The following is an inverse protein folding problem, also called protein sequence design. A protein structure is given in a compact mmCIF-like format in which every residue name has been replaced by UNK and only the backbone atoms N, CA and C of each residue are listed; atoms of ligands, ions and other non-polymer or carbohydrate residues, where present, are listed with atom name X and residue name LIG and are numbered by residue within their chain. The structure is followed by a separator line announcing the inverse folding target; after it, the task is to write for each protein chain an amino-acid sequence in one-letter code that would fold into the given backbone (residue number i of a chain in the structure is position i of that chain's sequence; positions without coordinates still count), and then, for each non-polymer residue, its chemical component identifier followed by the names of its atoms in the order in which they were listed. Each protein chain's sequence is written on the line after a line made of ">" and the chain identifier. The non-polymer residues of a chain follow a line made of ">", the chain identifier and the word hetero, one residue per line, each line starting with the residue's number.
data_IF_027876852047
#
_entry.id   IF_027876852047
#
_cell.length_a   1.000
_cell.length_b   1.000
_cell.length_c   1.000
_cell.angle_alpha   90.00
_cell.angle_beta   90.00
_cell.angle_gamma   90.00
#
_symmetry.space_group_name_H-M   'P 1'
#
loop_
_entity.id
_entity.type
_entity.pdbx_description
1 polymer ?
#
# COMPACT_ATOMS: atom_id res chain seq x y z
N UNK A 1 63.63 47.88 -14.15
CA UNK A 1 63.15 46.73 -13.19
C UNK A 1 62.18 45.89 -13.38
N UNK A 2 61.98 44.82 -13.89
CA UNK A 2 60.83 44.09 -14.20
C UNK A 2 61.00 42.31 -13.97
N UNK A 3 62.56 42.05 -14.49
CA UNK A 3 63.07 40.97 -14.50
C UNK A 3 62.49 39.83 -13.27
N UNK A 4 62.37 40.59 -12.20
CA UNK A 4 62.72 39.42 -10.99
C UNK A 4 60.80 39.32 -10.61
N UNK A 5 60.36 40.38 -10.73
CA UNK A 5 58.81 39.92 -10.17
C UNK A 5 58.56 38.80 -11.25
N UNK A 6 58.55 39.20 -12.57
CA UNK A 6 57.90 37.86 -13.48
C UNK A 6 58.51 36.72 -13.23
N UNK A 7 59.78 36.69 -12.72
CA UNK A 7 60.37 34.73 -11.99
C UNK A 7 60.07 34.76 -10.91
N UNK A 8 59.40 35.56 -9.99
CA UNK A 8 58.85 35.48 -8.77
C UNK A 8 57.35 34.80 -9.22
N UNK A 9 56.63 35.34 -9.72
CA UNK A 9 55.58 34.77 -10.70
C UNK A 9 55.50 33.74 -11.26
N UNK A 10 56.07 33.51 -11.90
CA UNK A 10 56.34 32.31 -12.53
C UNK A 10 57.00 30.46 -11.68
N UNK A 11 57.10 31.17 -10.94
CA UNK A 11 57.91 29.82 -9.62
C UNK A 11 56.80 30.11 -8.55
N UNK A 12 55.67 30.79 -8.05
CA UNK A 12 54.29 30.87 -7.70
C UNK A 12 53.90 30.14 -8.39
N UNK A 13 53.45 30.21 -9.82
CA UNK A 13 52.49 29.52 -10.80
C UNK A 13 53.15 27.87 -10.56
N UNK A 14 54.45 27.57 -10.84
CA UNK A 14 55.23 26.23 -10.88
C UNK A 14 55.02 25.84 -9.65
N UNK A 15 54.88 26.23 -8.08
CA UNK A 15 55.03 25.57 -6.87
C UNK A 15 53.12 25.49 -6.84
N UNK A 16 52.70 26.23 -7.43
CA UNK A 16 50.99 25.95 -6.98
C UNK A 16 50.83 24.53 -8.27
N UNK A 17 50.98 24.60 -9.19
CA UNK A 17 51.13 23.08 -10.65
C UNK A 17 51.64 22.17 -9.95
N UNK A 18 53.10 22.49 -9.03
CA UNK A 18 53.31 21.22 -8.38
C UNK A 18 52.34 20.75 -7.19
N UNK A 19 52.08 21.94 -6.38
CA UNK A 19 51.44 21.44 -5.14
C UNK A 19 50.05 21.35 -5.72
N UNK A 20 49.32 21.62 -6.58
CA UNK A 20 48.12 21.12 -7.00
C UNK A 20 48.10 18.94 -7.95
N UNK A 21 49.28 19.74 -8.57
CA UNK A 21 49.97 18.30 -9.00
C UNK A 21 50.15 17.19 -7.79
N UNK A 22 50.73 17.20 -6.85
CA UNK A 22 50.99 16.31 -5.84
C UNK A 22 49.87 16.13 -4.95
N UNK A 23 48.30 16.64 -5.11
CA UNK A 23 47.54 16.97 -4.14
C UNK A 23 46.86 15.79 -4.91
N UNK A 24 46.47 16.56 -6.83
CA UNK A 24 45.64 14.97 -7.30
C UNK A 24 46.40 13.92 -7.44
N UNK A 25 47.56 13.93 -7.05
CA UNK A 25 48.39 12.33 -7.57
C UNK A 25 48.23 12.05 -6.27
N UNK A 26 48.06 12.48 -4.68
CA UNK A 26 48.55 11.56 -3.86
C UNK A 26 47.10 10.94 -2.86
N UNK A 27 47.19 9.67 -2.19
CA UNK A 27 45.96 8.98 -1.21
C UNK A 27 45.62 10.49 -0.52
N UNK A 28 46.20 11.40 -0.04
CA UNK A 28 46.09 12.21 1.04
C UNK A 28 44.93 13.25 0.35
N UNK A 29 45.19 13.65 -0.95
CA UNK A 29 44.52 14.89 -1.47
C UNK A 29 42.98 14.19 -2.17
N UNK A 30 43.27 13.10 -2.62
CA UNK A 30 42.18 12.17 -3.01
C UNK A 30 41.16 11.64 -1.57
N UNK A 31 41.85 11.26 -0.69
CA UNK A 31 40.95 11.39 0.38
C UNK A 31 40.34 12.85 0.62
N UNK A 32 40.99 13.82 0.92
CA UNK A 32 40.14 15.07 0.89
C UNK A 32 39.32 15.08 0.62
N UNK A 33 39.24 15.24 -1.13
CA UNK A 33 38.36 15.24 -2.22
C UNK A 33 37.08 14.59 -2.17
N UNK A 34 37.05 12.95 -1.50
CA UNK A 34 36.03 11.91 -0.95
C UNK A 34 35.27 13.02 0.21
N UNK A 35 35.76 13.20 1.47
CA UNK A 35 35.55 13.97 2.64
C UNK A 35 34.75 15.09 1.84
N UNK A 36 35.24 16.13 1.31
CA UNK A 36 34.27 17.07 0.88
C UNK A 36 33.11 16.64 -0.38
N UNK A 37 33.46 15.90 -1.26
CA UNK A 37 31.92 15.29 -1.83
C UNK A 37 30.84 14.46 -1.11
N UNK A 38 31.42 14.11 0.17
CA UNK A 38 30.46 13.27 0.96
C UNK A 38 30.05 14.57 1.91
N UNK A 39 30.37 15.43 2.51
CA UNK A 39 30.16 16.52 3.71
C UNK A 39 29.01 17.30 2.43
N UNK A 40 29.07 17.49 1.39
CA UNK A 40 28.53 18.03 0.47
C UNK A 40 27.46 17.44 -0.07
N UNK A 41 27.06 15.86 -0.05
CA UNK A 41 26.55 15.07 -0.74
C UNK A 41 24.85 14.60 0.09
N UNK A 42 25.81 14.46 1.69
CA UNK A 42 25.09 13.52 2.70
C UNK A 42 24.97 13.93 3.88
N UNK A 43 25.89 15.41 4.06
CA UNK A 43 25.96 16.09 5.57
C UNK A 43 25.90 14.70 6.89
N UNK A 44 27.23 14.36 6.54
CA UNK A 44 26.90 12.95 7.24
C UNK A 44 27.15 13.75 9.44
N UNK A 45 26.93 13.16 10.06
CA UNK A 45 27.16 13.72 11.01
C UNK A 45 28.87 12.96 11.64
N UNK A 46 29.26 11.78 11.58
CA UNK A 46 30.66 11.49 11.46
C UNK A 46 31.13 10.79 10.56
N UNK A 47 32.14 10.84 10.30
CA UNK A 47 33.23 10.31 8.78
C UNK A 47 34.18 9.55 8.79
N UNK A 48 34.48 8.14 8.78
CA UNK A 48 35.99 7.67 8.90
C UNK A 48 36.39 7.24 7.35
N UNK A 49 37.30 6.74 6.92
CA UNK A 49 38.20 5.75 6.07
C UNK A 49 39.32 5.81 6.56
N UNK A 50 39.96 4.29 6.71
CA UNK A 50 40.25 3.69 7.80
C UNK A 50 42.01 3.82 6.31
N UNK A 51 41.54 3.37 5.40
CA UNK A 51 43.04 3.57 4.45
C UNK A 51 42.31 4.07 2.87
N UNK A 52 43.46 4.69 2.07
CA UNK A 52 43.18 4.62 0.50
C UNK A 52 44.65 4.86 -0.02
N UNK A 53 43.88 3.98 -1.03
CA UNK A 53 45.06 3.55 -1.97
C UNK A 53 44.55 4.29 -3.81
N UNK A 54 46.14 4.66 -4.17
CA UNK A 54 46.22 5.04 -5.78
C UNK A 54 45.85 6.39 -5.70
N UNK A 55 45.92 6.66 -7.01
CA UNK A 55 45.48 8.45 -7.38
C UNK A 55 44.59 8.53 -8.09
N UNK A 56 44.16 10.38 -8.50
CA UNK A 56 42.83 10.47 -9.25
C UNK A 56 42.88 9.97 -10.72
N UNK A 57 44.64 9.64 -11.04
CA UNK A 57 44.54 9.71 -12.49
C UNK A 57 44.63 8.17 -12.63
N UNK A 58 44.66 7.33 -12.45
CA UNK A 58 44.65 5.59 -11.87
C UNK A 58 43.34 5.17 -11.69
N UNK A 59 42.72 5.98 -10.82
CA UNK A 59 41.75 5.15 -9.77
C UNK A 59 42.15 5.34 -8.47
N UNK A 60 41.35 5.56 -7.76
CA UNK A 60 41.60 5.49 -6.19
C UNK A 60 40.51 4.42 -5.29
N UNK A 61 41.14 3.40 -4.62
CA UNK A 61 40.93 2.46 -3.70
C UNK A 61 40.54 3.03 -1.95
N UNK A 62 39.21 3.36 -1.58
CA UNK A 62 38.77 3.45 -0.38
C UNK A 62 38.46 1.95 0.42
N UNK A 63 39.15 1.81 1.57
CA UNK A 63 38.90 0.79 2.42
C UNK A 63 38.45 0.91 3.86
N UNK A 64 37.18 0.49 4.28
CA UNK A 64 36.58 0.52 5.29
C UNK A 64 35.79 1.64 5.38
N UNK A 65 35.10 2.34 4.39
CA UNK A 65 34.42 3.29 5.02
C UNK A 65 33.27 3.27 5.80
N UNK A 66 33.45 4.36 6.69
CA UNK A 66 31.84 4.14 7.71
C UNK A 66 31.85 6.05 8.27
N UNK A 67 30.06 5.89 8.08
CA UNK A 67 29.64 7.16 7.88
C UNK A 67 28.58 7.00 8.73
N UNK A 68 27.97 7.68 9.72
CA UNK A 68 27.17 7.70 10.72
C UNK A 68 26.56 8.69 10.51
N UNK A 69 25.06 8.53 11.10
CA UNK A 69 24.02 10.02 11.32
C UNK A 69 24.01 10.81 9.89
N UNK A 70 23.84 9.98 8.89
CA UNK A 70 23.32 10.58 7.37
C UNK A 70 22.37 11.41 7.60
N UNK A 71 22.34 12.84 6.80
CA UNK A 71 21.15 13.32 7.08
C UNK A 71 20.37 12.78 6.26
N UNK A 72 18.51 12.93 6.59
CA UNK A 72 17.65 12.31 5.49
C UNK A 72 17.70 11.36 5.97
N UNK A 73 17.97 10.44 6.23
CA UNK A 73 17.74 8.77 7.43
C UNK A 73 17.42 9.28 8.61
N UNK A 74 16.87 7.71 9.30
CA UNK A 74 16.68 7.94 10.49
C UNK A 74 17.93 8.24 11.49
N UNK A 75 18.04 8.50 13.26
CA UNK A 75 18.89 8.64 13.58
C UNK A 75 19.64 7.13 14.01
N UNK A 76 21.05 7.22 14.16
CA UNK A 76 21.57 5.79 14.26
C UNK A 76 21.51 5.19 12.56
N UNK A 77 21.37 5.40 11.98
CA UNK A 77 21.75 4.69 10.36
C UNK A 77 23.40 5.29 10.46
N UNK A 78 23.37 4.04 9.54
CA UNK A 78 24.86 3.81 9.26
C UNK A 78 25.88 3.13 8.44
N UNK A 79 26.22 3.97 7.14
CA UNK A 79 26.66 3.33 6.16
C UNK A 79 28.11 2.78 6.21
N UNK A 80 28.42 1.20 6.03
CA UNK A 80 29.31 0.69 5.90
C UNK A 80 30.17 0.01 4.32
N UNK A 81 31.20 0.43 4.00
CA UNK A 81 31.55 0.22 2.74
C UNK A 81 32.99 -0.54 3.12
N UNK A 82 33.21 -1.67 2.55
CA UNK A 82 34.13 -2.31 2.33
C UNK A 82 35.56 -1.89 1.77
N UNK A 83 34.86 -2.01 0.33
CA UNK A 83 35.60 -1.04 -0.80
C UNK A 83 35.04 -0.43 -1.51
N UNK A 84 35.21 0.79 -1.76
CA UNK A 84 35.30 1.89 -2.95
C UNK A 84 35.97 2.17 -4.19
N UNK A 85 35.96 1.82 -5.40
CA UNK A 85 36.88 2.28 -6.20
C UNK A 85 35.97 3.48 -7.00
N UNK A 86 36.91 4.28 -7.57
CA UNK A 86 36.72 5.73 -8.10
C UNK A 86 37.61 5.48 -9.32
N UNK A 87 37.21 5.88 -10.03
CA UNK A 87 38.17 6.45 -11.21
C UNK A 87 37.51 7.29 -12.32
N UNK A 88 38.27 8.49 -12.47
CA UNK A 88 37.78 9.72 -13.93
C UNK A 88 38.37 9.43 -14.59
N UNK A 89 38.27 8.69 -15.53
CA UNK A 89 38.76 8.90 -17.11
C UNK A 89 39.01 10.00 -17.62
N UNK A 90 40.34 10.89 -17.98
CA UNK A 90 40.14 12.27 -18.51
C UNK A 90 39.56 13.09 -17.52
N UNK A 91 39.68 12.91 -15.92
CA UNK A 91 39.14 13.71 -15.38
C UNK A 91 37.57 14.06 -15.80
N UNK A 92 36.79 13.34 -16.68
CA UNK A 92 35.59 13.43 -16.41
C UNK A 92 34.50 12.95 -15.87
N UNK A 93 33.82 13.79 -15.41
CA UNK A 93 32.67 12.58 -14.47
C UNK A 93 31.92 11.89 -15.27
N UNK A 94 31.51 12.42 -16.22
CA UNK A 94 30.34 11.81 -17.02
C UNK A 94 30.72 10.14 -17.09
N UNK A 95 32.09 9.98 -17.47
CA UNK A 95 32.38 8.39 -17.80
C UNK A 95 33.62 7.97 -16.12
N UNK A 96 32.51 8.61 -15.11
CA UNK A 96 33.01 8.02 -13.86
C UNK A 96 33.36 6.23 -13.70
N UNK A 97 34.40 5.63 -13.34
CA UNK A 97 34.01 4.08 -13.21
C UNK A 97 33.98 3.77 -11.49
N UNK A 98 32.91 3.29 -11.18
CA UNK A 98 32.76 3.31 -9.54
C UNK A 98 32.65 1.74 -9.10
N UNK A 99 33.23 1.17 -8.68
CA UNK A 99 33.00 -0.11 -7.79
C UNK A 99 32.92 -0.53 -6.80
N UNK A 100 31.77 -0.53 -6.16
CA UNK A 100 31.11 -0.78 -4.50
C UNK A 100 30.81 -2.42 -4.27
N UNK A 101 32.06 -2.63 -3.14
CA UNK A 101 32.23 -3.88 -2.75
C UNK A 101 31.35 -3.95 -1.02
N UNK A 102 30.07 -4.49 -1.11
CA UNK A 102 29.90 -4.95 0.04
C UNK A 102 29.51 -3.36 0.48
N UNK A 103 28.62 -2.46 0.29
CA UNK A 103 28.48 -1.43 1.42
C UNK A 103 27.35 -2.14 1.83
N UNK A 104 27.31 -1.52 3.32
CA UNK A 104 25.99 -2.14 4.34
C UNK A 104 25.08 -0.85 4.90
N UNK A 105 24.18 -0.56 4.25
CA UNK A 105 23.27 0.48 5.06
C UNK A 105 22.79 -0.35 6.36
N UNK A 106 22.59 -0.08 7.46
CA UNK A 106 22.18 -0.31 8.73
C UNK A 106 21.27 0.65 9.02
N UNK A 107 20.17 0.43 8.94
CA UNK A 107 19.12 1.40 9.76
C UNK A 107 18.22 0.60 10.95
N UNK A 108 17.95 1.27 12.02
CA UNK A 108 17.66 1.16 13.39
C UNK A 108 15.92 -0.21 13.37
N UNK A 109 15.05 -0.23 12.16
CA UNK A 109 14.45 -0.97 12.31
C UNK A 109 14.30 -2.05 11.48
N UNK A 110 15.58 -2.06 10.38
CA UNK A 110 15.50 -3.44 9.37
C UNK A 110 16.85 -3.44 9.32
N UNK A 111 16.88 -5.01 8.81
CA UNK A 111 17.96 -5.77 8.30
C UNK A 111 19.19 -5.19 7.37
N UNK A 112 20.53 -4.84 7.43
CA UNK A 112 20.79 -4.58 6.53
C UNK A 112 21.11 -4.62 5.79
N UNK A 113 20.72 -3.38 4.69
CA UNK A 113 20.77 -3.58 3.22
C UNK A 113 21.94 -3.36 2.70
N UNK A 114 22.67 -4.83 2.15
CA UNK A 114 23.71 -4.77 0.96
C UNK A 114 23.51 -4.31 0.04
N UNK A 115 24.50 -3.66 -0.85
CA UNK A 115 24.78 -2.71 -1.81
C UNK A 115 25.99 -3.31 -2.49
N UNK A 116 26.11 -3.89 -3.58
CA UNK A 116 27.12 -4.40 -4.48
C UNK A 116 26.91 -4.29 -5.69
N UNK A 117 27.90 -3.53 -6.63
CA UNK A 117 27.40 -3.48 -8.28
C UNK A 117 28.73 -2.36 -8.03
N UNK A 118 28.72 -2.15 -9.59
CA UNK A 118 29.22 -1.39 -10.37
C UNK A 118 28.02 -0.09 -11.27
N UNK A 119 29.34 1.09 -11.51
CA UNK A 119 28.89 1.84 -12.53
C UNK A 119 29.80 2.52 -13.42
N UNK A 120 29.59 2.09 -14.35
CA UNK A 120 30.47 2.49 -16.39
C UNK A 120 30.03 2.81 -17.21
N UNK A 121 29.73 3.93 -18.05
CA UNK A 121 30.22 3.92 -19.24
C UNK A 121 28.33 4.61 -19.32
N UNK A 122 28.19 5.37 -18.07
CA UNK A 122 26.48 5.63 -17.50
C UNK A 122 25.63 4.67 -17.71
N UNK A 123 25.81 3.49 -17.20
CA UNK A 123 25.15 2.26 -17.03
C UNK A 123 25.30 1.89 -15.33
N UNK A 124 24.61 1.50 -14.65
CA UNK A 124 24.82 0.72 -13.41
C UNK A 124 24.00 -0.48 -13.86
N UNK A 125 25.33 -1.94 -12.79
CA UNK A 125 24.69 -3.46 -12.60
C UNK A 125 25.00 -3.08 -11.16
N UNK A 126 23.87 -2.99 -10.36
CA UNK A 126 24.09 -3.18 -8.63
C UNK A 126 22.69 -3.90 -8.12
N UNK A 127 23.22 -4.77 -6.93
CA UNK A 127 22.32 -5.74 -6.36
C UNK A 127 22.21 -4.84 -5.22
N UNK A 128 21.19 -5.52 -4.82
CA UNK A 128 20.60 -4.66 -3.82
C UNK A 128 19.87 -5.65 -2.90
N UNK A 129 20.57 -6.08 -1.68
CA UNK A 129 19.63 -7.37 -1.08
C UNK A 129 19.72 -6.83 0.54
N UNK A 130 18.56 -7.69 1.47
CA UNK A 130 18.26 -7.35 2.80
C UNK A 130 16.94 -8.62 2.76
N UNK A 131 17.34 -9.28 4.03
CA UNK A 131 16.71 -10.49 4.74
C UNK A 131 15.37 -9.64 4.90
N UNK A 132 15.42 -8.55 5.93
CA UNK A 132 14.55 -7.83 6.03
C UNK A 132 14.15 -6.30 5.96
N UNK A 133 13.38 -5.53 5.63
CA UNK A 133 13.01 -4.18 5.58
C UNK A 133 11.66 -3.42 5.15
N UNK A 134 11.75 -1.97 6.17
CA UNK A 134 10.42 -1.36 6.82
C UNK A 134 10.56 -0.37 6.06
N UNK A 135 9.14 -0.60 4.97
CA UNK A 135 8.67 0.46 4.40
C UNK A 135 8.47 1.89 4.96
N UNK A 136 8.19 1.15 6.01
CA UNK A 136 7.44 2.55 7.05
C UNK A 136 8.84 3.79 7.36
N UNK A 137 10.07 3.10 7.60
CA UNK A 137 10.99 3.51 8.32
C UNK A 137 12.01 4.29 7.14
N UNK A 138 11.73 4.11 6.06
CA UNK A 138 12.12 5.20 4.70
C UNK A 138 10.99 5.98 4.52
N UNK A 139 9.63 5.82 4.27
CA UNK A 139 9.08 6.92 3.75
C UNK A 139 9.18 7.84 4.58
N UNK A 140 9.26 7.54 5.90
CA UNK A 140 8.72 8.51 6.95
C UNK A 140 9.86 10.07 6.94
N UNK A 141 11.29 9.46 6.06
CA UNK A 141 12.54 10.42 6.30
C UNK A 141 12.76 10.89 4.68
N UNK A 142 11.80 10.65 3.72
CA UNK A 142 11.84 10.41 2.48
C UNK A 142 10.34 10.57 2.02
N UNK A 143 9.82 12.21 2.41
CA UNK A 143 8.67 12.70 1.87
C UNK A 143 7.90 12.46 0.48
N UNK A 144 8.82 12.39 -0.62
CA UNK A 144 8.52 12.13 -1.51
C UNK A 144 8.46 11.16 -1.81
N UNK A 145 8.92 9.99 -1.52
CA UNK A 145 8.68 8.71 -1.68
C UNK A 145 7.02 8.28 -0.99
N UNK A 146 7.05 8.57 0.08
CA UNK A 146 5.76 8.62 0.70
C UNK A 146 4.53 8.65 0.10
N UNK A 147 4.50 10.09 -1.01
CA UNK A 147 3.56 10.10 -1.87
C UNK A 147 3.05 9.12 -2.94
N UNK A 148 4.46 8.45 -3.24
CA UNK A 148 4.28 7.87 -4.42
C UNK A 148 3.81 6.30 -4.33
N UNK A 149 4.36 5.63 -3.13
CA UNK A 149 3.99 4.49 -2.01
C UNK A 149 3.33 4.98 -1.07
N UNK A 150 2.20 4.91 -0.76
CA UNK A 150 1.08 5.09 0.56
C UNK A 150 0.87 4.08 1.42
N UNK A 151 2.05 2.92 1.34
CA UNK A 151 1.85 1.82 1.86
C UNK A 151 2.91 1.57 3.29
N UNK A 152 2.26 0.83 4.48
CA UNK A 152 3.11 0.72 5.41
C UNK A 152 3.66 -0.71 5.70
N UNK A 153 4.48 -1.02 5.96
CA UNK A 153 4.34 -2.59 5.67
C UNK A 153 6.16 -3.20 5.97
N UNK A 154 6.43 -4.59 6.21
CA UNK A 154 7.76 -5.04 6.09
C UNK A 154 7.74 -5.88 5.06
N UNK A 155 8.88 -5.98 4.49
CA UNK A 155 9.27 -7.10 3.15
C UNK A 155 10.29 -8.23 4.17
N UNK A 156 10.24 -9.29 3.21
CA UNK A 156 11.66 -10.19 3.72
C UNK A 156 12.09 -10.56 2.24
N UNK A 157 13.54 -10.94 2.25
CA UNK A 157 14.36 -11.77 1.28
C UNK A 157 14.08 -10.83 0.25
N UNK A 158 14.78 -9.21 0.26
CA UNK A 158 14.38 -8.60 -1.03
C UNK A 158 16.07 -8.99 -2.00
N UNK A 159 16.06 -8.90 -3.09
CA UNK A 159 17.02 -9.51 -3.72
C UNK A 159 16.81 -8.79 -5.05
N UNK A 160 17.32 -7.71 -5.47
CA UNK A 160 16.83 -6.46 -6.36
C UNK A 160 18.08 -6.20 -7.51
N UNK A 161 18.05 -6.37 -8.51
CA UNK A 161 19.11 -5.90 -9.59
C UNK A 161 18.77 -4.37 -9.90
N UNK A 162 19.46 -3.30 -10.04
CA UNK A 162 19.55 -2.36 -10.83
C UNK A 162 20.30 -1.99 -12.03
N UNK A 163 19.84 -2.26 -13.26
CA UNK A 163 20.62 -2.02 -14.61
C UNK A 163 20.35 -0.95 -15.31
N UNK A 164 21.27 -0.83 -16.19
CA UNK A 164 21.53 0.47 -17.41
C UNK A 164 21.28 2.48 -16.56
N UNK A 165 20.68 3.10 -17.33
CA UNK A 165 20.92 4.69 -16.44
C UNK A 165 20.85 4.75 -15.11
N UNK A 166 20.85 5.35 -14.07
CA UNK A 166 20.17 5.93 -12.84
C UNK A 166 19.20 6.51 -12.95
N UNK A 167 19.31 7.06 -14.38
CA UNK A 167 17.76 7.60 -14.64
C UNK A 167 16.64 7.29 -15.32
N UNK A 168 16.97 6.08 -15.90
CA UNK A 168 16.38 5.36 -16.95
C UNK A 168 16.35 3.97 -16.42
N UNK A 169 16.68 3.67 -14.84
CA UNK A 169 16.58 2.35 -14.46
C UNK A 169 15.92 0.90 -14.89
N UNK A 170 16.65 -0.31 -15.14
CA UNK A 170 15.90 -1.30 -15.41
C UNK A 170 16.07 -2.09 -13.90
N UNK A 171 15.27 -2.76 -13.56
CA UNK A 171 14.82 -2.72 -12.26
C UNK A 171 14.19 -4.41 -12.20
N UNK A 172 14.79 -5.22 -12.10
CA UNK A 172 14.18 -6.68 -11.25
C UNK A 172 14.79 -7.60 -10.41
N UNK A 173 14.04 -8.21 -10.32
CA UNK A 173 14.23 -9.33 -9.25
C UNK A 173 13.06 -9.87 -8.67
N UNK A 174 13.24 -9.87 -6.67
CA UNK A 174 11.93 -10.81 -6.58
C UNK A 174 12.33 -9.94 -4.45
N UNK A 175 10.90 -10.05 -3.73
CA UNK A 175 10.86 -9.69 -2.61
C UNK A 175 9.10 -10.77 -1.76
N UNK A 176 9.58 -10.67 -0.96
CA UNK A 176 7.88 -11.57 0.05
C UNK A 176 7.85 -10.25 0.56
N UNK A 177 6.64 -10.06 0.64
CA UNK A 177 5.60 -9.06 1.56
C UNK A 177 5.14 -9.59 2.85
N UNK A 178 5.80 -9.85 3.50
CA UNK A 178 5.35 -10.22 4.51
C UNK A 178 3.99 -9.40 5.73
N UNK A 179 3.99 -7.83 5.77
CA UNK A 179 2.51 -7.67 5.80
C UNK A 179 2.58 -5.73 5.08
N UNK A 180 1.94 -5.85 4.29
CA UNK A 180 1.37 -4.51 3.55
C UNK A 180 -0.04 -4.00 4.12
N UNK A 181 0.19 -2.78 4.68
CA UNK A 181 -1.00 -2.01 5.02
C UNK A 181 -1.36 -0.79 4.00
N UNK A 182 -2.68 -0.59 3.74
CA UNK A 182 -2.94 0.41 3.07
C UNK A 182 -4.70 0.64 2.95
N UNK A 183 -5.00 1.65 3.59
CA UNK A 183 -6.37 2.44 4.14
C UNK A 183 -7.05 1.44 4.22
N UNK A 184 -6.89 0.35 5.66
CA UNK A 184 -7.79 -0.61 5.73
C UNK A 184 -7.25 -2.32 5.17
N UNK A 185 -6.68 -2.12 4.40
CA UNK A 185 -6.15 -3.20 4.11
C UNK A 185 -4.56 -3.97 4.28
N UNK A 186 -4.61 -5.21 4.45
CA UNK A 186 -3.59 -5.64 4.62
C UNK A 186 -3.03 -6.99 4.08
N UNK A 187 -1.91 -6.90 2.99
CA UNK A 187 -1.95 -7.87 2.32
C UNK A 187 -0.93 -8.73 3.38
N UNK A 188 -0.46 -9.57 3.14
CA UNK A 188 0.33 -10.64 3.96
C UNK A 188 0.67 -11.96 3.06
N UNK A 189 2.06 -12.38 3.38
CA UNK A 189 2.70 -13.85 2.51
C UNK A 189 2.67 -13.57 1.62
N UNK A 190 2.86 -12.35 0.78
CA UNK A 190 3.23 -12.73 -1.18
C UNK A 190 4.26 -12.78 -1.53
N UNK A 191 4.27 -13.21 -2.16
CA UNK A 191 5.35 -13.62 -2.74
C UNK A 191 5.46 -12.46 -4.63
N UNK A 192 6.62 -11.91 -4.10
CA UNK A 192 6.65 -10.68 -5.50
C UNK A 192 7.63 -10.98 -6.40
N UNK A 193 7.87 -11.36 -7.46
CA UNK A 193 8.91 -10.83 -8.75
C UNK A 193 8.59 -9.67 -9.48
N UNK A 194 9.25 -8.58 -9.72
CA UNK A 194 8.97 -7.93 -10.84
C UNK A 194 10.55 -7.51 -12.31
N UNK A 195 10.09 -7.10 -12.78
CA UNK A 195 11.15 -7.01 -13.79
C UNK A 195 10.28 -5.14 -14.61
N UNK A 196 10.81 -4.23 -14.74
CA UNK A 196 10.51 -3.05 -14.64
C UNK A 196 11.59 -2.57 -15.28
N UNK A 197 11.23 -1.48 -16.25
CA UNK A 197 12.29 -0.24 -16.75
C UNK A 197 11.12 1.01 -16.32
N UNK A 198 11.75 2.06 -15.47
CA UNK A 198 12.04 3.28 -15.67
C UNK A 198 12.03 4.53 -15.93
N UNK A 199 11.51 4.76 -16.92
CA UNK A 199 11.72 6.09 -17.66
C UNK A 199 11.81 7.06 -17.18
N UNK A 200 12.72 8.02 -16.67
CA UNK A 200 12.48 9.42 -16.13
C UNK A 200 12.04 9.64 -14.58
N UNK A 201 13.02 8.54 -14.31
CA UNK A 201 12.44 8.24 -12.67
C UNK A 201 12.31 9.37 -11.49
N UNK A 202 12.92 10.28 -11.89
CA UNK A 202 13.35 12.08 -10.75
C UNK A 202 12.44 12.67 -10.99
N UNK A 203 11.33 12.60 -12.45
CA UNK A 203 10.32 13.76 -12.73
C UNK A 203 8.80 13.15 -12.89
N UNK A 204 8.77 13.14 -14.44
CA UNK A 204 7.29 12.07 -14.73
C UNK A 204 7.69 10.59 -14.89
N UNK A 205 7.79 10.02 -14.10
CA UNK A 205 8.01 8.24 -14.30
C UNK A 205 7.03 7.52 -15.55
N UNK A 206 7.82 6.88 -16.19
CA UNK A 206 6.56 5.95 -17.15
C UNK A 206 7.63 4.71 -16.95
N UNK A 207 6.57 3.88 -16.33
CA UNK A 207 7.12 2.50 -16.06
C UNK A 207 6.55 1.82 -17.12
N UNK A 208 7.44 0.68 -17.70
CA UNK A 208 6.99 -0.61 -18.24
C UNK A 208 7.49 -1.77 -17.85
N UNK A 209 6.71 -2.81 -17.74
CA UNK A 209 7.29 -4.01 -17.58
C UNK A 209 5.77 -4.50 -16.37
N UNK A 210 5.95 -5.62 -15.38
CA UNK A 210 5.30 -6.78 -14.82
C UNK A 210 6.30 -6.96 -13.71
N UNK A 211 5.11 -6.42 -12.14
CA UNK A 211 4.80 -7.02 -11.54
C UNK A 211 4.06 -8.57 -10.95
N UNK A 212 4.85 -9.40 -10.49
CA UNK A 212 3.87 -10.62 -10.80
C UNK A 212 3.44 -10.96 -8.67
N UNK A 213 2.82 -11.44 -8.91
CA UNK A 213 2.34 -12.02 -6.78
C UNK A 213 2.18 -13.11 -7.51
N UNK A 214 2.99 -14.56 -6.70
CA UNK A 214 2.39 -15.96 -6.83
C UNK A 214 1.37 -16.43 -6.31
N UNK A 215 1.36 -15.84 -4.78
CA UNK A 215 0.43 -16.21 -3.69
C UNK A 215 0.18 -15.06 -3.09
N UNK A 216 -0.76 -15.03 -1.74
CA UNK A 216 -0.60 -13.94 -1.02
C UNK A 216 -2.21 -14.41 -0.31
N UNK A 217 -2.26 -13.37 0.98
CA UNK A 217 -3.68 -12.99 1.57
C UNK A 217 -3.61 -12.01 1.97
N UNK A 218 -4.85 -11.09 0.99
CA UNK A 218 -5.65 -10.16 1.14
C UNK A 218 -6.68 -9.75 2.53
N UNK A 219 -6.72 -9.25 3.50
CA UNK A 219 -7.36 -8.80 4.48
C UNK A 219 -8.22 -7.58 3.82
N UNK A 220 -9.66 -7.62 3.41
CA UNK A 220 -10.25 -6.13 3.21
C UNK A 220 -11.67 -6.01 4.25
N UNK A 221 -11.34 -5.36 4.68
CA UNK A 221 -12.74 -4.58 6.14
C UNK A 221 -12.91 -5.75 6.88
N UNK A 222 -13.86 -6.87 6.23
CA UNK A 222 -14.37 -8.42 6.62
C UNK A 222 -14.33 -9.17 6.09
N UNK A 223 -13.40 -9.29 5.01
CA UNK A 223 -13.01 -10.90 4.14
C UNK A 223 -11.79 -10.61 4.12
N UNK A 224 -11.36 -12.25 3.92
CA UNK A 224 -10.19 -12.47 3.47
C UNK A 224 -9.97 -13.17 2.01
N UNK A 225 -9.35 -12.77 1.20
CA UNK A 225 -9.21 -13.20 -0.05
C UNK A 225 -7.39 -13.88 -0.76
N UNK A 226 -7.82 -15.00 -0.66
CA UNK A 226 -6.41 -15.92 -1.18
C UNK A 226 -6.18 -15.21 -2.64
N UNK A 227 -5.43 -14.96 -2.75
CA UNK A 227 -4.65 -14.42 -4.04
C UNK A 227 -4.08 -15.31 -4.67
N UNK A 228 -4.31 -15.92 -5.73
CA UNK A 228 -3.72 -16.76 -6.81
C UNK A 228 -2.57 -15.90 -7.82
N UNK A 229 -1.72 -16.84 -8.00
CA UNK A 229 -1.36 -16.52 -9.39
C UNK A 229 -1.61 -14.57 -10.29
N UNK A 230 -1.45 -13.97 -9.90
CA UNK A 230 -1.67 -12.14 -10.45
C UNK A 230 -0.43 -11.41 -10.50
N UNK A 231 -0.69 -10.48 -11.32
CA UNK A 231 0.24 -9.59 -12.10
C UNK A 231 -0.52 -8.21 -11.94
N UNK A 232 0.64 -6.94 -12.32
CA UNK A 232 0.21 -5.92 -12.46
C UNK A 232 1.26 -5.35 -13.61
N UNK A 233 0.89 -5.06 -14.36
CA UNK A 233 1.89 -4.52 -16.06
C UNK A 233 1.72 -3.06 -16.34
N UNK A 234 2.54 -2.30 -16.41
CA UNK A 234 2.83 -1.38 -16.46
C UNK A 234 3.08 -1.05 -18.16
N UNK A 235 2.81 0.04 -18.97
CA UNK A 235 2.62 0.30 -20.32
C UNK A 235 2.81 1.89 -20.73
N UNK A 236 3.51 2.39 -19.41
CA UNK A 236 3.64 4.25 -19.75
C UNK A 236 3.69 4.80 -18.69
N UNK A 237 2.32 5.48 -18.08
CA UNK A 237 1.86 6.29 -17.25
C UNK A 237 1.44 5.04 -16.21
N UNK A 238 2.33 5.26 -14.99
CA UNK A 238 2.73 4.58 -13.23
C UNK A 238 1.35 4.34 -12.93
N UNK A 239 -0.13 5.21 -13.27
CA UNK A 239 -0.99 5.48 -12.54
C UNK A 239 -2.33 4.52 -12.96
N UNK A 240 -2.30 4.36 -14.49
CA UNK A 240 -3.23 3.10 -14.57
C UNK A 240 -2.92 2.33 -15.35
N UNK A 241 -1.86 1.32 -14.44
CA UNK A 241 -1.53 -0.28 -15.18
C UNK A 241 -2.81 -1.07 -15.50
N UNK A 242 -2.95 -2.20 -16.19
CA UNK A 242 -3.18 -3.15 -16.69
C UNK A 242 -3.36 -4.29 -15.32
N UNK A 243 -4.38 -4.53 -14.51
CA UNK A 243 -4.62 -5.42 -13.56
C UNK A 243 -4.97 -6.91 -14.10
N UNK A 244 -4.26 -8.29 -13.47
CA UNK A 244 -5.38 -9.54 -13.66
C UNK A 244 -4.70 -10.17 -12.36
N UNK A 245 -5.69 -9.57 -11.24
CA UNK A 245 -5.68 -10.74 -9.79
C UNK A 245 -7.13 -11.46 -10.18
N UNK A 246 -6.38 -12.94 -9.67
CA UNK A 246 -7.10 -13.96 -9.35
C UNK A 246 -7.37 -14.19 -8.16
N UNK A 247 -7.96 -14.78 -7.42
CA UNK A 247 -8.26 -15.54 -5.87
C UNK A 247 -9.54 -16.46 -5.71
N UNK A 248 -9.40 -16.60 -4.45
CA UNK A 248 -10.45 -16.99 -3.80
C UNK A 248 -11.07 -16.33 -2.44
N UNK A 249 -12.63 -16.65 -1.67
CA UNK A 249 -12.57 -15.96 -0.51
C UNK A 249 -13.61 -17.77 -0.23
N UNK A 250 -13.70 -18.01 1.35
CA UNK A 250 -14.65 -18.96 1.82
C UNK A 250 -15.57 -17.63 2.38
N UNK A 251 -16.90 -18.09 2.37
CA UNK A 251 -17.95 -16.98 3.65
C UNK A 251 -18.78 -17.89 3.65
N UNK A 252 -18.80 -18.37 4.71
CA UNK A 252 -20.10 -19.96 5.23
C UNK A 252 -20.42 -20.88 4.34
N UNK A 253 -19.27 -21.73 4.78
CA UNK A 253 -19.27 -22.73 2.96
C UNK A 253 -19.48 -22.21 1.74
N UNK A 254 -19.22 -20.99 1.36
CA UNK A 254 -19.32 -21.07 0.25
C UNK A 254 -18.38 -20.29 -0.51
N UNK A 255 -17.35 -21.15 -1.06
CA UNK A 255 -16.58 -20.50 -2.27
C UNK A 255 -16.15 -19.62 -3.06
N UNK A 256 -16.10 -18.44 -2.90
CA UNK A 256 -16.44 -17.62 -4.15
C UNK A 256 -14.88 -17.32 -4.51
N UNK A 257 -14.66 -17.66 -5.87
CA UNK A 257 -13.45 -17.61 -7.01
C UNK A 257 -14.08 -16.14 -7.68
N UNK A 258 -12.75 -15.22 -7.62
CA UNK A 258 -12.35 -13.93 -8.12
C UNK A 258 -11.72 -13.46 -9.23
N UNK A 259 -12.16 -12.82 -10.16
CA UNK A 259 -11.15 -12.76 -11.46
C UNK A 259 -11.62 -11.14 -11.56
N UNK A 260 -10.42 -10.43 -11.61
CA UNK A 260 -10.49 -8.80 -11.89
C UNK A 260 -9.72 -8.60 -13.14
N UNK A 261 -10.29 -8.28 -14.04
CA UNK A 261 -8.99 -7.64 -15.18
C UNK A 261 -9.17 -6.42 -15.83
N UNK A 262 -8.16 -5.75 -16.85
CA UNK A 262 -8.03 -4.92 -16.50
C UNK A 262 -7.87 -3.78 -16.42
N UNK A 263 -8.04 -2.25 -16.33
CA UNK A 263 -7.03 -0.86 -15.85
C UNK A 263 -7.90 -0.36 -14.63
N UNK A 264 -7.81 0.51 -13.71
CA UNK A 264 -8.23 1.15 -12.57
C UNK A 264 -9.39 1.84 -13.11
N UNK A 265 -9.39 2.47 -14.42
CA UNK A 265 -10.40 3.24 -15.44
C UNK A 265 -11.57 2.52 -15.90
N UNK A 266 -10.89 1.31 -15.98
CA UNK A 266 -11.92 0.15 -16.82
C UNK A 266 -11.84 -1.36 -16.50
N UNK A 267 -12.39 -1.55 -14.89
CA UNK A 267 -12.45 -3.04 -14.25
C UNK A 267 -13.38 -3.86 -14.61
N UNK A 268 -12.73 -4.84 -15.15
CA UNK A 268 -13.84 -6.20 -15.44
C UNK A 268 -13.46 -7.14 -14.66
N UNK A 269 -14.53 -7.23 -13.61
CA UNK A 269 -15.15 -8.29 -12.19
C UNK A 269 -15.82 -9.29 -12.39
N UNK A 270 -15.52 -10.48 -12.79
CA UNK A 270 -16.20 -11.79 -12.68
C UNK A 270 -16.26 -12.60 -11.77
N UNK A 271 -17.13 -12.76 -11.11
CA UNK A 271 -17.82 -13.45 -9.50
C UNK A 271 -17.91 -14.64 -9.62
N UNK A 272 -17.68 -16.20 -9.19
CA UNK A 272 -18.62 -17.49 -9.57
C UNK A 272 -18.09 -17.85 -8.00
N UNK A 273 -19.32 -18.66 -7.95
CA UNK A 273 -19.49 -19.85 -6.21
C UNK A 273 -19.73 -20.94 -6.21
N UNK A 274 -19.60 -21.49 -5.22
CA UNK A 274 -20.16 -22.77 -5.25
C UNK A 274 -21.30 -22.70 -3.95
N UNK A 275 -21.97 -23.13 -3.64
CA UNK A 275 -23.15 -23.07 -4.18
C UNK A 275 -23.47 -21.64 -5.72
N UNK A 276 -23.76 -22.13 -6.43
CA UNK A 276 -23.96 -20.85 -7.53
C UNK A 276 -25.25 -19.97 -7.03
N UNK A 277 -24.01 -18.74 -6.61
CA UNK A 277 -25.08 -17.25 -6.54
C UNK A 277 -25.15 -16.22 -7.65
N UNK A 278 -25.56 -15.32 -7.43
CA UNK A 278 -25.95 -14.40 -8.33
C UNK A 278 -24.62 -12.95 -7.96
N UNK A 279 -24.20 -12.60 -9.15
CA UNK A 279 -23.17 -11.52 -8.90
C UNK A 279 -23.26 -10.72 -7.82
N UNK A 280 -24.67 -10.20 -7.33
CA UNK A 280 -24.78 -8.84 -6.64
C UNK A 280 -24.81 -9.51 -5.29
N UNK A 281 -25.33 -10.84 -5.15
CA UNK A 281 -25.03 -11.61 -3.99
C UNK A 281 -23.76 -11.79 -3.40
N UNK A 282 -22.45 -12.06 -4.60
CA UNK A 282 -21.67 -12.45 -3.47
C UNK A 282 -20.82 -11.12 -3.79
N UNK A 283 -20.90 -10.01 -4.35
CA UNK A 283 -20.44 -8.66 -4.04
C UNK A 283 -21.16 -8.11 -2.61
N UNK A 284 -22.02 -8.55 -2.25
CA UNK A 284 -22.54 -8.19 -1.00
C UNK A 284 -21.87 -9.41 -0.04
N UNK A 285 -22.05 -10.71 -0.21
CA UNK A 285 -21.00 -10.93 0.61
C UNK A 285 -19.73 -11.10 1.20
N UNK A 286 -19.09 -10.85 -0.21
CA UNK A 286 -17.46 -9.89 -0.25
C UNK A 286 -17.77 -8.82 0.83
N UNK A 287 -18.46 -7.80 0.61
CA UNK A 287 -18.33 -6.35 1.25
C UNK A 287 -18.51 -6.55 2.75
N UNK A 288 -19.05 -7.98 2.99
CA UNK A 288 -20.24 -8.08 4.33
C UNK A 288 -19.65 -9.37 5.92
N UNK A 289 -18.78 -10.11 4.64
CA UNK A 289 -18.50 -11.22 5.31
C UNK A 289 -19.31 -12.33 5.84
N UNK A 290 -20.38 -12.19 5.46
CA UNK A 290 -21.64 -12.92 5.50
C UNK A 290 -22.97 -13.28 4.74
N UNK A 291 -23.34 -14.23 4.66
CA UNK A 291 -24.51 -15.03 3.90
C UNK A 291 -25.45 -14.35 3.88
N UNK A 292 -25.78 -13.82 2.88
CA UNK A 292 -27.17 -13.08 2.55
C UNK A 292 -28.19 -14.10 2.04
N UNK A 293 -29.15 -14.48 2.56
CA UNK A 293 -30.16 -15.75 2.26
C UNK A 293 -31.59 -15.45 1.78
N UNK A 294 -31.44 -14.00 2.65
CA UNK A 294 -32.90 -12.69 2.19
C UNK A 294 -33.32 -12.00 0.54
N UNK A 295 -32.30 -12.07 0.11
CA UNK A 295 -32.42 -10.87 -1.20
C UNK A 295 -32.74 -11.96 -2.31
N UNK A 296 -32.95 -13.47 -2.09
CA UNK A 296 -33.88 -14.15 -3.32
C UNK A 296 -35.11 -13.71 -3.08
N UNK A 297 -35.93 -12.92 -2.54
CA UNK A 297 -37.18 -11.91 -2.68
C UNK A 297 -37.38 -10.63 -3.30
N UNK A 298 -36.07 -9.84 -3.73
CA UNK A 298 -35.93 -8.14 -3.73
C UNK A 298 -35.11 -8.42 -5.29
N UNK A 299 -36.75 -8.15 -5.80
CA UNK A 299 -36.39 -8.74 -7.33
C UNK A 299 -35.81 -7.21 -7.56
N UNK A 300 -35.06 -7.38 -8.89
CA UNK A 300 -34.23 -6.28 -9.90
C UNK A 300 -34.80 -4.86 -9.88
N UNK A 301 -34.18 -4.00 -8.61
CA UNK A 301 -33.67 -2.93 -9.16
C UNK A 301 -32.62 -2.85 -10.11
N UNK A 302 -32.91 -1.95 -11.31
CA UNK A 302 -32.20 -1.87 -12.16
C UNK A 302 -30.52 -1.12 -11.94
N UNK A 303 -29.81 -1.73 -11.18
CA UNK A 303 -28.76 -1.63 -10.78
C UNK A 303 -27.64 -1.29 -12.54
N UNK A 304 -27.53 -0.23 -12.47
CA UNK A 304 -26.17 -0.02 -13.93
C UNK A 304 -25.20 -0.76 -13.41
N UNK A 305 -25.11 -2.22 -14.02
CA UNK A 305 -23.99 -2.74 -13.30
C UNK A 305 -22.55 -2.67 -13.83
N UNK A 306 -22.12 -1.51 -14.57
CA UNK A 306 -20.89 -1.39 -15.00
C UNK A 306 -20.66 0.18 -13.60
N UNK A 307 -21.19 0.55 -13.13
CA UNK A 307 -21.06 1.84 -12.05
C UNK A 307 -21.26 0.95 -10.80
N UNK A 308 -21.72 0.15 -10.36
CA UNK A 308 -21.45 -0.73 -9.50
C UNK A 308 -20.18 -1.39 -9.80
N UNK A 309 -20.15 -2.30 -10.45
CA UNK A 309 -18.72 -3.11 -10.69
C UNK A 309 -17.86 -2.07 -9.77
N UNK A 310 -17.52 -0.81 -10.70
CA UNK A 310 -16.24 0.21 -10.28
C UNK A 310 -16.63 0.79 -8.93
N UNK A 311 -17.53 0.86 -8.23
CA UNK A 311 -17.48 1.43 -7.07
C UNK A 311 -17.51 0.52 -5.74
N UNK A 312 -17.55 -0.98 -6.17
CA UNK A 312 -17.14 -2.18 -5.42
C UNK A 312 -15.90 -2.39 -5.44
N UNK A 313 -15.20 -2.25 -6.74
CA UNK A 313 -13.92 -2.16 -7.21
C UNK A 313 -13.15 -1.41 -6.20
N UNK A 314 -13.22 -0.21 -6.22
CA UNK A 314 -12.90 0.76 -5.63
C UNK A 314 -12.81 0.59 -4.15
N UNK A 315 -14.37 0.06 -3.65
CA UNK A 315 -14.37 0.05 -2.36
C UNK A 315 -13.84 -1.23 -1.54
N UNK A 316 -13.84 -2.43 -2.64
CA UNK A 316 -12.92 -4.10 -2.16
C UNK A 316 -11.43 -4.36 -2.13
N UNK A 317 -10.86 -3.45 -3.17
CA UNK A 317 -9.84 -3.27 -3.75
C UNK A 317 -8.90 -2.24 -3.26
N UNK A 318 -9.23 -1.08 -3.30
CA UNK A 318 -8.32 -0.25 -4.15
C UNK A 318 -8.65 0.94 -2.43
N UNK A 319 -9.90 0.80 -1.70
CA UNK A 319 -10.03 1.43 -0.12
C UNK A 319 -10.62 2.94 -0.58
N UNK A 320 -11.32 3.04 -1.16
CA UNK A 320 -12.30 4.09 -1.92
C UNK A 320 -12.42 5.00 -0.87
N UNK A 321 -12.63 6.59 -1.07
CA UNK A 321 -12.60 7.32 0.22
C UNK A 321 -14.56 7.47 0.04
N UNK A 322 -14.91 7.05 -0.65
CA UNK A 322 -16.53 7.64 -1.04
C UNK A 322 -17.24 6.31 -0.76
N UNK A 323 -18.20 6.37 0.60
CA UNK A 323 -19.08 5.18 0.88
C UNK A 323 -20.24 5.13 -0.19
N UNK A 324 -19.94 5.29 -1.69
CA UNK A 324 -20.99 5.67 -2.43
C UNK A 324 -21.56 4.12 -3.03
N UNK A 325 -20.45 3.00 -2.53
CA UNK A 325 -20.95 1.94 -3.03
C UNK A 325 -22.20 1.35 -1.82
N UNK A 326 -21.64 1.65 -0.52
CA UNK A 326 -22.41 1.65 0.54
C UNK A 326 -23.76 2.03 0.33
N UNK A 327 -24.02 3.39 -0.17
CA UNK A 327 -24.62 4.20 -0.23
C UNK A 327 -25.74 3.88 -1.42
N UNK A 328 -25.23 3.24 -2.76
CA UNK A 328 -26.12 3.55 -3.60
C UNK A 328 -26.60 1.85 -3.26
N UNK A 329 -25.74 0.88 -2.17
CA UNK A 329 -26.58 -0.39 -1.76
C UNK A 329 -28.05 0.02 -0.62
N UNK A 330 -27.84 1.33 -0.51
CA UNK A 330 -28.87 1.70 0.69
C UNK A 330 -28.99 1.50 2.25
N UNK A 331 -27.53 1.13 2.43
CA UNK A 331 -27.04 1.05 3.84
C UNK A 331 -26.59 2.27 4.61
N UNK A 332 -27.39 2.76 5.38
CA UNK A 332 -27.13 4.35 5.74
C UNK A 332 -27.53 4.06 7.46
N UNK A 333 -28.12 3.11 7.98
CA UNK A 333 -27.98 3.02 9.07
C UNK A 333 -28.16 1.44 9.61
N UNK A 334 -26.74 0.78 9.63
CA UNK A 334 -27.03 -0.73 10.11
C UNK A 334 -27.26 -0.54 11.74
N UNK A 335 -28.25 -0.38 12.21
CA UNK A 335 -28.70 -0.68 13.85
C UNK A 335 -27.96 -1.97 14.24
N UNK A 336 -26.95 -2.61 15.00
CA UNK A 336 -27.09 -3.60 15.91
C UNK A 336 -27.06 -3.48 17.02
N UNK A 337 -28.16 -4.24 17.69
CA UNK A 337 -28.15 -4.42 19.15
C UNK A 337 -27.94 -5.71 19.33
N UNK A 338 -26.88 -5.71 20.24
CA UNK A 338 -26.15 -7.01 20.63
C UNK A 338 -25.96 -6.91 22.00
N UNK A 339 -26.82 -7.71 23.01
CA UNK A 339 -26.90 -8.21 24.60
C UNK A 339 -26.67 -9.20 24.75
N UNK A 340 -26.35 -9.85 25.95
CA UNK A 340 -26.12 -11.09 26.65
C UNK A 340 -27.77 -11.99 26.01
N UNK A 341 -28.61 -11.51 26.02
CA UNK A 341 -30.00 -11.96 25.83
C UNK A 341 -30.64 -12.11 24.32
N UNK A 342 -30.42 -10.64 23.33
CA UNK A 342 -30.99 -9.90 22.53
C UNK A 342 -30.19 -9.81 21.32
N UNK A 343 -30.10 -10.57 19.98
CA UNK A 343 -29.36 -10.20 19.15
C UNK A 343 -30.46 -9.46 17.72
N UNK A 344 -30.06 -8.39 17.64
CA UNK A 344 -30.82 -7.52 16.74
C UNK A 344 -29.89 -6.97 15.39
N UNK A 345 -30.36 -6.93 14.21
CA UNK A 345 -30.25 -6.07 12.93
C UNK A 345 -30.99 -5.24 12.02
N UNK A 346 -31.07 -4.32 11.81
CA UNK A 346 -31.80 -2.99 11.54
C UNK A 346 -31.75 -2.44 10.27
N UNK A 347 -31.81 -2.38 9.46
CA UNK A 347 -31.75 -1.68 8.29
C UNK A 347 -32.56 -0.60 7.52
N UNK A 348 -32.01 0.77 7.70
CA UNK A 348 -33.08 2.25 7.39
C UNK A 348 -32.42 2.82 6.00
N UNK A 349 -33.77 2.70 4.74
CA UNK A 349 -33.66 2.91 3.44
C UNK A 349 -34.49 4.36 3.77
N UNK A 350 -33.50 5.54 3.09
CA UNK A 350 -34.32 6.82 2.74
C UNK A 350 -35.36 6.46 1.14
N UNK A 351 -36.38 6.60 1.18
CA UNK A 351 -36.75 6.08 -0.43
C UNK A 351 -36.94 7.70 -1.07
N UNK A 352 -36.56 8.70 -0.18
CA UNK A 352 -36.80 10.18 -0.61
C UNK A 352 -35.95 11.17 0.39
N UNK A 353 -36.38 12.58 -0.02
CA UNK A 353 -35.67 13.45 1.07
C UNK A 353 -36.40 13.96 2.18
N UNK A 354 -37.56 12.87 2.20
CA UNK A 354 -38.75 13.49 2.96
C UNK A 354 -39.32 12.07 3.32
N UNK A 355 -38.89 10.84 2.92
CA UNK A 355 -39.66 9.46 3.35
C UNK A 355 -38.37 8.26 3.54
N UNK A 356 -38.70 7.91 4.50
CA UNK A 356 -37.44 6.96 5.03
C UNK A 356 -38.37 5.37 5.32
N UNK A 357 -37.72 4.10 5.23
CA UNK A 357 -38.49 3.28 5.42
C UNK A 357 -37.00 2.35 5.99
N UNK A 358 -37.70 1.84 7.36
CA UNK A 358 -36.74 1.07 7.84
C UNK A 358 -37.35 -0.40 8.36
N UNK A 359 -36.71 -1.87 8.24
CA UNK A 359 -36.86 -3.07 8.74
C UNK A 359 -35.84 -3.57 9.75
N UNK A 360 -36.48 -4.13 10.86
CA UNK A 360 -35.48 -4.72 11.72
C UNK A 360 -35.59 -5.98 11.75
N UNK A 361 -35.08 -6.69 12.41
CA UNK A 361 -35.26 -8.11 13.30
C UNK A 361 -34.53 -8.22 14.22
N UNK A 362 -35.54 -8.41 15.46
CA UNK A 362 -34.90 -8.64 17.12
C UNK A 362 -35.18 -9.94 17.40
N UNK A 363 -34.05 -11.19 17.52
CA UNK A 363 -34.06 -12.16 18.42
C UNK A 363 -34.02 -11.86 19.92
N UNK A 364 -34.70 -12.59 20.51
CA UNK A 364 -34.54 -12.69 22.49
C UNK A 364 -34.93 -13.73 22.97
N UNK A 365 -33.77 -14.40 24.00
CA UNK A 365 -33.71 -15.78 24.21
C UNK A 365 -34.32 -15.54 25.36
N UNK A 366 -35.05 -16.13 26.38
CA UNK A 366 -35.80 -15.69 27.86
C UNK A 366 -35.40 -17.12 28.09
N UNK A 367 -34.59 -17.24 29.87
CA UNK A 367 -34.59 -18.05 30.99
C UNK A 367 -35.49 -19.57 30.65
N UNK A 368 -36.58 -19.43 30.27
CA UNK A 368 -37.40 -20.55 29.73
C UNK A 368 -37.54 -21.78 28.65
N UNK A 369 -36.16 -20.77 27.85
CA UNK A 369 -36.19 -21.82 26.53
C UNK A 369 -37.06 -21.47 24.90
N UNK A 370 -37.78 -20.16 25.61
CA UNK A 370 -38.68 -19.37 24.41
C UNK A 370 -37.92 -18.71 23.81
N UNK A 371 -38.41 -18.68 22.36
CA UNK A 371 -37.40 -17.86 20.90
C UNK A 371 -38.48 -16.60 21.22
N UNK A 372 -38.36 -15.77 21.08
CA UNK A 372 -39.17 -14.32 20.33
C UNK A 372 -38.38 -13.83 19.60
N UNK A 373 -39.00 -13.57 18.32
CA UNK A 373 -38.14 -13.00 17.18
C UNK A 373 -39.50 -11.94 16.82
N UNK A 374 -39.08 -10.83 17.01
CA UNK A 374 -39.49 -9.58 16.43
C UNK A 374 -39.33 -8.56 15.78
N UNK A 375 -40.01 -8.54 15.12
CA UNK A 375 -39.82 -7.94 13.27
C UNK A 375 -40.37 -6.76 13.20
N UNK A 376 -39.96 -5.70 12.90
CA UNK A 376 -40.35 -4.13 12.92
C UNK A 376 -40.13 -3.62 11.44
N UNK A 377 -41.26 -3.28 11.02
CA UNK A 377 -41.28 -2.11 10.34
C UNK A 377 -41.46 -1.16 10.28
N UNK A 378 -40.61 0.02 9.69
CA UNK A 378 -41.10 1.07 10.07
C UNK A 378 -40.93 2.58 9.12
N UNK A 379 -41.74 3.26 8.88
CA UNK A 379 -42.20 3.98 7.84
C UNK A 379 -41.79 5.38 8.65
N UNK A 380 -41.05 6.19 8.04
CA UNK A 380 -41.15 7.62 8.59
C UNK A 380 -41.33 9.02 7.66
N UNK A 381 -41.36 9.79 8.04
CA UNK A 381 -42.07 11.07 6.86
C UNK A 381 -41.52 12.28 7.64
N UNK A 382 -40.58 13.22 6.86
CA UNK A 382 -40.31 13.83 7.56
C UNK A 382 -40.96 15.47 7.12
N UNK A 383 -41.78 16.12 8.31
CA UNK A 383 -42.71 16.96 8.22
C UNK A 383 -41.81 18.42 7.71
N UNK A 384 -40.91 18.72 8.34
CA UNK A 384 -40.05 19.54 8.41
C UNK A 384 -38.70 19.27 9.12
N UNK A 385 -37.20 20.73 8.78
CA UNK A 385 -35.80 19.96 9.25
C UNK A 385 -36.01 19.67 10.84
N UNK A 386 -37.12 19.91 11.73
CA UNK A 386 -37.20 19.30 12.96
C UNK A 386 -38.26 18.23 13.66
N UNK A 387 -38.60 18.16 12.55
CA UNK A 387 -40.58 17.11 13.40
C UNK A 387 -40.36 15.98 12.02
N UNK A 388 -40.72 15.00 12.43
CA UNK A 388 -40.92 13.54 11.77
C UNK A 388 -41.78 12.86 12.72
N UNK A 389 -42.80 12.41 11.37
CA UNK A 389 -44.10 11.44 11.17
C UNK A 389 -43.69 10.29 11.41
N UNK A 390 -44.07 9.35 12.38
CA UNK A 390 -43.52 7.82 11.74
C UNK A 390 -44.86 6.86 12.47
N UNK A 391 -44.86 5.72 11.61
CA UNK A 391 -45.43 4.37 11.74
C UNK A 391 -44.71 3.59 11.56
N UNK A 392 -44.85 2.53 12.55
CA UNK A 392 -44.27 1.35 13.22
C UNK A 392 -45.53 -0.10 13.13
N UNK A 393 -45.21 -0.96 12.11
CA UNK A 393 -45.51 -2.43 12.71
C UNK A 393 -44.89 -3.15 13.03
N UNK A 394 -44.66 -3.62 14.50
CA UNK A 394 -44.01 -4.94 15.23
C UNK A 394 -44.69 -6.13 15.07
N UNK A 395 -44.17 -6.94 14.95
CA UNK A 395 -44.99 -8.82 14.48
C UNK A 395 -44.08 -9.51 15.48
N UNK A 396 -44.65 -9.34 16.70
CA UNK A 396 -43.78 -10.51 17.73
C UNK A 396 -44.10 -11.62 17.47
N UNK A 397 -42.95 -12.86 17.14
CA UNK A 397 -43.99 -14.73 17.22
C UNK A 397 -42.96 -15.15 18.10
N UNK A 398 -43.70 -15.62 19.23
CA UNK A 398 -42.92 -16.30 20.27
C UNK A 398 -43.15 -17.95 19.92
N UNK A 399 -42.16 -18.96 20.13
CA UNK A 399 -41.75 -19.97 19.83
C UNK A 399 -41.51 -20.77 21.09
N UNK A 400 -42.40 -21.61 21.45
CA UNK A 400 -42.08 -22.27 22.62
C UNK A 400 -41.20 -24.23 22.61
N UNK A 401 -39.70 -23.76 22.82
CA UNK A 401 -38.65 -24.92 22.26
C UNK A 401 -39.29 -26.27 22.86
N UNK A 402 -40.52 -26.50 23.88
CA UNK A 402 -40.81 -27.60 24.44
C UNK A 402 -41.90 -28.05 23.90
N UNK A 403 -42.60 -27.86 22.88
CA UNK A 403 -44.14 -28.13 22.70
C UNK A 403 -44.15 -28.45 20.42
N UNK A 404 -43.86 -29.91 20.51
CA UNK A 404 -43.26 -29.58 18.86
C UNK A 404 -44.37 -29.40 18.22
N UNK A 405 -45.97 -28.86 18.29
CA UNK A 405 -47.00 -29.05 17.36
C UNK A 405 -48.03 -27.51 18.14
N UNK A 406 -47.34 -26.80 18.83
CA UNK A 406 -48.05 -25.21 18.50
C UNK A 406 -47.93 -24.24 17.60
N UNK A 407 -48.96 -24.04 17.13
CA UNK A 407 -48.90 -23.18 16.21
C UNK A 407 -47.76 -21.55 17.19
N UNK A 408 -47.18 -20.80 16.40
CA UNK A 408 -46.48 -19.50 16.76
C UNK A 408 -47.22 -18.64 17.36
N UNK A 409 -47.71 -18.33 18.59
CA UNK A 409 -48.52 -17.41 18.77
C UNK A 409 -47.67 -15.89 18.11
N UNK A 410 -48.75 -15.12 17.47
CA UNK A 410 -47.89 -13.99 16.73
C UNK A 410 -49.07 -13.08 17.39
N UNK A 411 -48.76 -11.80 18.05
CA UNK A 411 -49.12 -10.99 18.46
C UNK A 411 -48.44 -9.55 17.57
N UNK A 412 -49.29 -9.00 17.01
CA UNK A 412 -49.32 -7.46 16.05
C UNK A 412 -49.52 -6.19 16.73
N UNK A 413 -48.05 -5.23 16.81
CA UNK A 413 -48.46 -4.07 17.24
C UNK A 413 -48.46 -3.15 16.64
N UNK A 414 -49.01 -2.02 15.78
CA UNK A 414 -49.22 -0.78 15.13
C UNK A 414 -48.83 0.40 16.34
N UNK A 415 -47.94 1.57 16.40
CA UNK A 415 -47.56 2.45 16.55
C UNK A 415 -47.22 3.56 15.83
N UNK A 416 -48.15 4.73 15.89
CA UNK A 416 -48.04 5.86 15.11
C UNK A 416 -46.91 7.09 16.47
N UNK A 417 -46.08 7.29 15.72
CA UNK A 417 -44.87 7.97 16.82
C UNK A 417 -44.19 9.60 15.93
N UNK A 418 -44.42 10.51 17.11
CA UNK A 418 -43.66 11.73 16.09
C UNK A 418 -42.33 11.79 17.01
N UNK A 419 -41.11 12.05 16.21
CA UNK A 419 -40.26 12.58 16.88
C UNK A 419 -40.05 14.19 16.15
N UNK A 420 -39.50 14.70 17.18
CA UNK A 420 -38.85 15.96 17.38
C UNK A 420 -37.39 15.87 17.83
N UNK A 421 -36.43 16.62 16.83
CA UNK A 421 -34.87 16.99 17.14
C UNK A 421 -34.78 18.28 17.79
N UNK A 422 -34.43 18.17 19.22
CA UNK A 422 -33.89 19.01 19.75
C UNK A 422 -32.62 19.37 19.62
N UNK A 423 -32.11 20.60 19.38
CA UNK A 423 -30.61 21.10 19.94
C UNK A 423 -30.50 21.42 20.71
N UNK A 424 -29.35 20.87 21.41
CA UNK A 424 -28.37 21.15 22.83
C UNK A 424 -27.19 21.89 22.27
#
# INVERSE_FOLDING_TARGET
>A
MKKPFLFILLSICLLISLSLGYFLTSPKGAKIILETAIDQSLDPGEFMIDDSLGNLLKGITYENIEIKNIHGLPVGSQLKIQKLFIQFPNFNPWNAHVDVLNARLFLPESDPVILRGKYQNNEMDVNVFSNGFSIHEVTEYLPKLKSLIPIKGTTKTVDLYLKKSPFDPHVNGSLTIEEFLYKGFTLKDCDVTLDLFIENAFHEPKIEGKILFNNGILHSHKTTVNIQKSFIKFTGPWNDPELSITGFSTIDRTKINISLKGTIENPHLILTSEPSLSKDRLMLMLATGKKWSSLDKVQQAEFKTADLTKDFVDYFFFAGKSNQFAKKLGIYDVSVKFTEDTKGIGAKKDLTDKLGVGYSIEQQVSENQSKSTTQTIQGEYKVTDKLRLGVEKEVNSKVNLNEVNEKPAVSENEKVYIKFKKEF
#
